data_IF_899106975457
#
_entry.id   IF_899106975457
#
_cell.length_a   1.000
_cell.length_b   1.000
_cell.length_c   1.000
_cell.angle_alpha   90.00
_cell.angle_beta   90.00
_cell.angle_gamma   90.00
#
_symmetry.space_group_name_H-M   'P 1'
#
loop_
_entity.id
_entity.type
_entity.pdbx_description
1 polymer ?
#
# COMPACT_ATOMS: atom_id res chain seq x y z
N UNK A 1 0.32 -3.24 -0.45
CA UNK A 1 -0.55 -3.68 -2.11
C UNK A 1 0.11 -5.35 -1.84
N UNK A 2 1.05 -5.61 -1.24
CA UNK A 2 1.33 -7.18 -1.27
C UNK A 2 -0.10 -8.42 -0.71
N UNK A 3 -0.79 -7.51 0.00
CA UNK A 3 -1.92 -8.34 0.84
C UNK A 3 -3.22 -8.48 -0.69
N UNK A 4 -3.33 -7.30 -1.13
CA UNK A 4 -4.53 -6.81 -1.79
C UNK A 4 -3.64 -7.97 -3.21
N UNK A 5 -2.57 -7.70 -3.75
CA UNK A 5 -2.39 -8.78 -5.03
C UNK A 5 -2.34 -10.30 -4.27
N UNK A 6 -2.09 -10.90 -3.40
CA UNK A 6 -2.18 -12.07 -3.07
C UNK A 6 -3.77 -12.72 -2.46
N UNK A 7 -4.78 -11.42 -2.85
CA UNK A 7 -6.40 -12.08 -1.71
C UNK A 7 -7.28 -11.62 -3.45
N UNK A 8 -6.63 -10.81 -4.15
CA UNK A 8 -7.51 -10.49 -5.18
C UNK A 8 -7.16 -10.43 -6.83
N UNK A 9 -7.86 -10.82 -7.59
CA UNK A 9 -7.49 -10.13 -9.13
C UNK A 9 -7.43 -8.98 -9.60
N UNK A 10 -7.31 -7.59 -8.71
CA UNK A 10 -7.19 -6.69 -8.69
C UNK A 10 -5.75 -6.05 -9.28
N UNK A 11 -5.67 -5.90 -10.66
CA UNK A 11 -4.32 -5.19 -11.22
C UNK A 11 -3.43 -4.32 -10.58
N UNK A 12 -2.32 -4.73 -9.86
CA UNK A 12 -1.68 -3.85 -8.28
C UNK A 12 -0.19 -3.78 -9.16
N UNK A 13 0.70 -2.99 -9.09
CA UNK A 13 2.05 -2.91 -8.69
C UNK A 13 2.39 -3.39 -7.72
N UNK A 14 3.73 -4.45 -8.21
CA UNK A 14 4.40 -5.15 -7.48
C UNK A 14 5.72 -4.16 -6.63
N UNK A 15 5.36 -4.18 -5.57
CA UNK A 15 6.73 -4.09 -4.89
C UNK A 15 7.62 -4.75 -4.59
N UNK A 16 8.85 -4.20 -5.06
CA UNK A 16 10.01 -4.36 -4.89
C UNK A 16 11.23 -4.17 -3.59
N UNK A 17 11.33 -3.46 -3.08
CA UNK A 17 11.62 -3.14 -2.32
C UNK A 17 10.87 -1.92 -1.15
N UNK A 18 11.27 -1.23 -0.16
CA UNK A 18 11.14 0.23 0.47
C UNK A 18 12.71 0.72 1.16
N UNK A 19 12.44 1.98 1.30
CA UNK A 19 13.63 2.63 1.64
C UNK A 19 13.11 3.82 2.13
N UNK A 20 13.47 4.00 3.56
CA UNK A 20 13.34 5.22 4.63
C UNK A 20 14.98 5.92 4.48
N UNK A 21 14.62 7.36 3.90
CA UNK A 21 16.01 7.80 3.66
C UNK A 21 15.91 9.11 4.97
N UNK A 22 16.94 9.45 5.86
CA UNK A 22 16.65 11.11 6.35
C UNK A 22 17.63 10.69 7.85
N UNK A 23 17.63 11.71 8.82
CA UNK A 23 16.99 12.77 8.57
C UNK A 23 17.63 14.01 7.89
N UNK A 24 16.66 14.20 6.92
CA UNK A 24 16.94 15.34 5.79
C UNK A 24 16.64 16.61 6.32
N UNK A 25 17.81 17.58 6.38
CA UNK A 25 18.07 19.01 6.43
C UNK A 25 16.71 19.53 5.47
N UNK A 26 15.45 20.18 6.39
CA UNK A 26 14.58 20.67 5.74
C UNK A 26 14.07 21.85 6.07
N UNK A 27 13.54 22.83 5.55
CA UNK A 27 12.60 23.91 6.36
C UNK A 27 11.78 23.10 7.07
N UNK A 28 11.64 23.77 7.81
CA UNK A 28 10.49 23.40 9.23
C UNK A 28 8.98 24.16 8.31
N UNK A 29 9.50 25.21 7.59
CA UNK A 29 8.06 25.49 6.91
C UNK A 29 7.43 24.59 5.56
N UNK A 30 8.51 23.57 4.83
CA UNK A 30 7.67 22.90 4.23
C UNK A 30 6.97 21.56 4.53
N UNK A 31 6.81 21.44 5.86
CA UNK A 31 5.33 20.65 6.01
C UNK A 31 6.00 19.03 5.83
N UNK A 32 7.22 18.89 5.13
CA UNK A 32 7.85 17.70 4.94
C UNK A 32 8.58 16.66 6.36
N UNK A 33 8.25 15.60 6.44
CA UNK A 33 8.85 15.01 7.11
C UNK A 33 10.67 14.67 6.86
N UNK A 34 10.89 14.82 8.79
CA UNK A 34 12.93 14.18 8.49
C UNK A 34 12.91 13.30 7.47
N UNK A 35 12.07 12.29 7.17
CA UNK A 35 12.41 11.07 6.83
C UNK A 35 11.39 10.96 5.78
N UNK A 36 12.17 10.75 4.47
CA UNK A 36 11.42 10.21 3.09
C UNK A 36 11.26 8.54 2.96
N UNK A 37 10.19 8.22 2.78
CA UNK A 37 9.74 6.40 2.13
C UNK A 37 9.80 6.37 1.06
N UNK A 38 10.99 6.03 0.42
CA UNK A 38 10.68 5.23 -0.99
C UNK A 38 10.18 4.21 -1.43
N UNK A 39 9.41 4.00 -2.09
CA UNK A 39 8.48 2.81 -2.40
C UNK A 39 9.13 2.16 -3.98
N UNK A 40 10.13 1.03 -4.37
CA UNK A 40 10.41 0.36 -5.88
C UNK A 40 9.27 -0.40 -5.71
N UNK A 41 8.41 -0.45 -7.33
CA UNK A 41 7.76 -1.23 -7.52
C UNK A 41 7.45 -1.12 -9.29
N UNK A 42 6.51 -2.29 -10.08
CA UNK A 42 6.79 -2.41 -11.02
C UNK A 42 5.47 -1.25 -11.97
N UNK A 43 6.42 -1.10 -12.81
CA UNK A 43 5.83 -0.12 -13.75
C UNK A 43 4.67 -0.59 -14.23
N UNK A 44 3.63 0.15 -14.61
CA UNK A 44 2.29 -0.32 -15.62
C UNK A 44 2.18 0.41 -16.03
N UNK A 45 2.27 -0.04 -17.44
CA UNK A 45 2.29 0.98 -18.47
C UNK A 45 0.68 1.03 -18.65
N UNK A 46 0.81 2.59 -19.22
CA UNK A 46 -0.94 3.07 -19.90
C UNK A 46 -0.82 4.82 -19.44
N UNK A 47 -2.36 4.78 -19.90
CA UNK A 47 -2.51 5.95 -19.59
C UNK A 47 -3.34 6.66 -18.41
N UNK A 48 -3.27 7.42 -17.78
CA UNK A 48 -4.46 7.42 -16.68
C UNK A 48 -5.80 7.38 -17.05
N UNK A 49 -6.89 6.92 -17.07
CA UNK A 49 -8.13 6.96 -16.97
C UNK A 49 -8.98 8.71 -17.01
N UNK A 50 -8.25 9.71 -16.50
CA UNK A 50 -8.57 10.91 -16.87
C UNK A 50 -8.54 11.57 -17.87
N UNK A 51 -6.92 11.20 -18.40
CA UNK A 51 -6.43 11.56 -19.51
C UNK A 51 -7.09 10.65 -20.69
N UNK A 52 -7.09 9.15 -20.79
CA UNK A 52 -7.89 8.53 -21.65
C UNK A 52 -9.40 9.28 -21.84
N UNK A 53 -10.34 9.41 -20.83
CA UNK A 53 -12.15 9.17 -20.55
C UNK A 53 -12.57 9.79 -21.85
N UNK A 54 -11.98 11.28 -21.88
CA UNK A 54 -13.38 11.83 -23.39
C UNK A 54 -12.94 10.88 -24.31
N UNK A 55 -12.13 10.19 -24.44
CA UNK A 55 -12.05 9.51 -26.07
C UNK A 55 -12.32 8.47 -25.84
N UNK A 56 -13.16 7.41 -24.59
CA UNK A 56 -14.00 6.76 -24.98
C UNK A 56 -15.74 6.79 -25.26
N UNK A 57 -15.85 6.00 -26.26
CA UNK A 57 -17.54 6.26 -26.24
C UNK A 57 -18.31 5.44 -24.93
N UNK A 58 -19.08 5.39 -24.99
CA UNK A 58 -20.43 5.35 -24.22
C UNK A 58 -20.58 3.61 -23.74
N UNK A 59 -20.60 3.20 -24.49
CA UNK A 59 -20.07 1.59 -23.84
C UNK A 59 -19.09 1.47 -23.43
N UNK A 60 -17.75 1.72 -23.56
CA UNK A 60 -15.96 1.18 -22.99
C UNK A 60 -16.57 2.34 -21.83
N UNK A 61 -17.02 3.39 -21.63
CA UNK A 61 -16.84 3.68 -20.22
C UNK A 61 -17.60 2.93 -19.46
N UNK A 62 -18.93 2.67 -19.64
CA UNK A 62 -20.17 1.70 -19.24
C UNK A 62 -19.14 0.40 -18.59
N UNK A 63 -18.72 -0.40 -19.90
CA UNK A 63 -17.46 -1.37 -19.40
C UNK A 63 -16.68 -1.20 -18.20
N UNK A 64 -15.82 -0.24 -18.34
CA UNK A 64 -14.89 0.86 -17.51
C UNK A 64 -15.07 0.52 -15.94
N UNK A 65 -16.47 1.47 -15.80
CA UNK A 65 -17.13 1.61 -14.67
C UNK A 65 -17.40 0.27 -14.22
N UNK A 66 -18.24 -0.53 -14.97
CA UNK A 66 -18.43 -2.25 -14.14
C UNK A 66 -17.39 -2.67 -14.08
N UNK A 67 -16.14 -2.83 -14.32
CA UNK A 67 -14.52 -3.57 -13.53
C UNK A 67 -14.10 -2.30 -12.58
N UNK A 68 -14.28 -1.23 -12.85
CA UNK A 68 -13.81 -0.27 -11.63
C UNK A 68 -14.68 -1.19 -10.01
N UNK A 69 -16.18 -1.09 -10.66
CA UNK A 69 -16.79 -1.75 -9.40
C UNK A 69 -16.53 -2.62 -8.96
N UNK A 70 -16.43 -3.97 -9.98
CA UNK A 70 -16.10 -5.34 -9.38
C UNK A 70 -14.92 -5.69 -8.70
N UNK A 71 -13.84 -4.42 -8.74
CA UNK A 71 -12.48 -4.18 -8.00
C UNK A 71 -12.63 -3.91 -7.27
N UNK A 72 -13.50 -3.09 -6.63
CA UNK A 72 -13.60 -2.24 -5.34
C UNK A 72 -14.28 -3.70 -4.51
N UNK A 73 -15.41 -4.35 -5.04
CA UNK A 73 -16.10 -5.50 -4.76
C UNK A 73 -14.80 -6.22 -4.00
N UNK A 74 -14.26 -6.48 -4.77
CA UNK A 74 -12.90 -7.63 -4.48
C UNK A 74 -12.45 -7.40 -3.37
N UNK A 75 -12.04 -6.07 -3.06
CA UNK A 75 -10.99 -5.22 -2.07
C UNK A 75 -11.76 -5.26 -0.81
N UNK A 76 -13.10 -5.17 -1.21
CA UNK A 76 -13.73 -4.99 0.54
C UNK A 76 -14.43 -6.41 0.87
N UNK A 77 -14.23 -7.59 -0.45
CA UNK A 77 -14.56 -8.89 0.15
C UNK A 77 -12.77 -9.16 0.58
N UNK A 78 -12.05 -9.04 0.40
CA UNK A 78 -10.98 -9.50 1.39
C UNK A 78 -11.53 -9.48 2.85
N UNK A 79 -11.44 -10.73 3.56
CA UNK A 79 -12.48 -10.75 4.57
C UNK A 79 -11.68 -10.32 5.78
N UNK A 80 -12.51 -9.29 6.18
CA UNK A 80 -12.27 -8.60 8.07
C UNK A 80 -12.22 -9.52 9.05
N UNK A 81 -11.43 -10.74 9.12
CA UNK A 81 -11.15 -11.24 10.25
C UNK A 81 -11.18 -11.10 11.87
N UNK A 82 -11.79 -10.19 11.90
CA UNK A 82 -12.11 -9.81 13.64
C UNK A 82 -10.94 -9.39 13.57
N UNK A 83 -9.63 -8.92 12.33
CA UNK A 83 -8.54 -8.28 13.15
C UNK A 83 -8.34 -6.76 12.62
N UNK A 84 -8.52 -5.70 13.69
CA UNK A 84 -7.78 -4.37 13.12
C UNK A 84 -6.17 -4.22 13.66
N UNK A 85 -5.39 -4.02 12.56
CA UNK A 85 -3.97 -4.55 13.14
C UNK A 85 -3.32 -4.59 11.52
N UNK A 86 -1.83 -4.50 11.65
CA UNK A 86 -0.70 -5.01 10.35
C UNK A 86 -1.14 -6.27 9.55
N UNK A 87 -0.70 -5.85 8.71
CA UNK A 87 -1.40 -7.95 7.61
C UNK A 87 -0.63 -8.76 8.53
N UNK A 88 0.05 -8.31 8.27
CA UNK A 88 1.25 -9.67 9.46
C UNK A 88 0.54 -10.02 11.05
N UNK A 89 -0.37 -9.49 11.29
CA UNK A 89 -1.36 -9.47 12.37
C UNK A 89 -0.33 -9.08 13.59
N UNK A 90 0.00 -8.27 13.40
CA UNK A 90 1.05 -6.93 14.53
C UNK A 90 0.20 -5.84 14.57
N UNK A 91 1.01 -4.80 15.17
CA UNK A 91 0.08 -3.88 15.87
C UNK A 91 -0.21 -2.94 14.54
N UNK A 92 -0.93 -1.90 15.05
CA UNK A 92 -1.14 -0.81 13.47
C UNK A 92 0.45 -0.02 13.91
N UNK A 93 1.22 0.09 12.81
CA UNK A 93 2.15 0.99 12.88
C UNK A 93 1.88 2.42 12.44
N UNK A 94 0.67 2.10 11.95
CA UNK A 94 0.75 3.87 10.96
C UNK A 94 0.81 5.17 12.07
N UNK A 95 1.49 5.82 11.41
CA UNK A 95 1.61 7.18 12.51
C UNK A 95 0.20 7.88 12.67
N UNK A 96 -0.66 7.82 11.60
CA UNK A 96 -2.10 8.51 11.38
C UNK A 96 -3.09 7.95 13.11
N UNK A 97 -2.29 6.89 13.00
CA UNK A 97 -3.18 5.85 14.00
C UNK A 97 -2.46 5.84 15.48
N UNK A 98 -1.11 6.58 15.46
CA UNK A 98 -0.36 6.84 16.58
C UNK A 98 -1.22 7.16 17.91
N UNK A 99 -2.35 7.65 17.94
CA UNK A 99 -2.91 7.87 19.17
C UNK A 99 -4.41 6.98 19.37
N UNK A 100 -3.96 5.91 18.88
CA UNK A 100 -5.28 4.74 18.87
C UNK A 100 -4.98 4.05 20.16
N UNK A 101 -6.09 4.04 21.02
CA UNK A 101 -5.89 3.51 22.23
C UNK A 101 -6.12 1.87 22.01
N UNK A 102 -6.67 1.15 20.85
CA UNK A 102 -6.28 0.09 20.40
C UNK A 102 -5.53 -0.28 19.03
N UNK A 103 -4.63 -1.14 19.17
CA UNK A 103 -3.57 -1.11 17.68
C UNK A 103 -3.70 -2.53 17.71
N UNK A 104 -4.37 -3.34 18.10
CA UNK A 104 -4.12 -4.89 18.04
C UNK A 104 -2.92 -5.35 18.83
N UNK A 105 -2.96 -7.03 18.60
CA UNK A 105 -2.23 -7.53 19.45
C UNK A 105 -0.48 -7.35 18.88
N UNK A 106 0.25 -7.16 19.89
CA UNK A 106 1.28 -7.02 20.15
C UNK A 106 2.63 -8.31 19.68
N UNK A 107 2.77 -8.10 18.46
CA UNK A 107 3.80 -9.56 18.02
C UNK A 107 5.57 -8.98 19.18
N UNK A 108 6.04 -10.88 19.23
CA UNK A 108 6.91 -10.41 20.30
C UNK A 108 8.02 -10.21 19.20
N UNK A 109 9.27 -9.30 20.46
CA UNK A 109 9.88 -8.25 19.92
C UNK A 109 11.06 -8.75 18.67
N UNK A 110 10.94 -10.38 19.19
CA UNK A 110 11.70 -10.97 17.92
C UNK A 110 11.34 -10.92 16.50
N UNK A 111 9.59 -10.98 15.72
CA UNK A 111 9.27 -11.36 15.40
C UNK A 111 9.65 -9.97 13.75
N UNK A 112 10.02 -8.69 14.40
CA UNK A 112 10.08 -7.52 13.69
C UNK A 112 11.65 -7.54 13.27
N UNK A 113 12.93 -8.87 13.21
CA UNK A 113 14.05 -8.68 12.88
C UNK A 113 14.39 -9.74 11.76
N UNK A 114 13.65 -9.40 10.62
CA UNK A 114 13.84 -10.30 9.58
C UNK A 114 14.95 -9.14 8.53
N UNK A 115 16.00 -8.81 8.99
CA UNK A 115 17.48 -8.30 8.71
C UNK A 115 18.13 -9.59 8.21
N UNK A 116 17.50 -9.95 7.00
CA UNK A 116 18.60 -11.18 7.14
C UNK A 116 19.76 -10.58 6.14
N UNK A 117 21.21 -11.44 7.02
CA UNK A 117 22.46 -10.93 6.77
C UNK A 117 22.71 -10.75 4.87
N UNK A 118 22.97 -9.94 4.54
CA UNK A 118 23.26 -9.72 2.96
C UNK A 118 24.64 -10.75 3.17
N UNK A 119 24.57 -11.86 2.69
CA UNK A 119 25.22 -12.58 2.61
C UNK A 119 26.06 -12.28 0.93
N UNK A 120 27.00 -11.05 1.43
CA UNK A 120 28.90 -11.18 0.45
C UNK A 120 29.77 -11.85 0.93
N UNK A 121 29.68 -13.23 -0.09
CA UNK A 121 30.74 -13.99 -0.50
C UNK A 121 30.99 -13.51 -2.06
#
# INVERSE_FOLDING_TARGET
MIHVAQNTRVPVPKVFAYYTYGPIDRDVGDYGGLYDTYIFMSFIAGETLHTAWDSFGVSAKSQISRQIASYIQEIRNIGNVGYIGSIDHGPVTDRSLATSLDKGTKPRPWEWNTQGPLDLD
#
